data_IF_492523930212
#
_entry.id   IF_492523930212
#
_cell.length_a   1.000
_cell.length_b   1.000
_cell.length_c   1.000
_cell.angle_alpha   90.00
_cell.angle_beta   90.00
_cell.angle_gamma   90.00
#
_symmetry.space_group_name_H-M   'P 1'
#
loop_
_entity.id
_entity.type
_entity.pdbx_description
1 polymer ?
#
# COMPACT_ATOMS: atom_id res chain seq x y z
N UNK A 1 -29.09 30.26 6.99
CA UNK A 1 -28.74 28.56 7.24
C UNK A 1 -27.90 27.80 6.39
N UNK A 2 -26.90 27.39 6.46
CA UNK A 2 -26.04 26.71 5.60
C UNK A 2 -26.47 25.09 6.11
N UNK A 3 -26.85 24.79 4.83
CA UNK A 3 -27.30 23.56 5.09
C UNK A 3 -26.32 22.25 5.44
N UNK A 4 -26.44 21.62 6.63
CA UNK A 4 -25.31 21.09 6.94
C UNK A 4 -25.36 19.54 5.84
N UNK A 5 -25.98 19.53 5.06
CA UNK A 5 -26.41 18.12 4.18
C UNK A 5 -25.23 18.11 3.31
N UNK A 6 -24.62 19.70 2.80
CA UNK A 6 -23.38 18.77 1.79
C UNK A 6 -22.16 18.23 2.33
N UNK A 7 -21.70 18.32 3.60
CA UNK A 7 -20.73 17.49 4.25
C UNK A 7 -20.77 15.98 4.16
N UNK A 8 -21.80 15.50 3.75
CA UNK A 8 -21.45 13.64 3.48
C UNK A 8 -21.43 13.02 2.29
N UNK A 9 -21.25 14.13 1.04
CA UNK A 9 -20.65 13.18 -0.13
C UNK A 9 -19.66 13.51 -0.43
N UNK A 10 -18.48 14.06 0.49
CA UNK A 10 -17.31 14.06 0.93
C UNK A 10 -16.98 12.78 1.45
N UNK A 11 -16.99 11.23 1.04
CA UNK A 11 -16.12 10.01 1.43
C UNK A 11 -15.24 10.10 1.87
N UNK A 12 -14.70 9.68 2.84
CA UNK A 12 -13.76 9.67 3.31
C UNK A 12 -12.73 8.36 2.89
N UNK A 13 -12.87 8.52 1.74
CA UNK A 13 -11.71 7.19 0.89
C UNK A 13 -11.04 6.84 2.07
N UNK A 14 -11.11 5.64 2.54
CA UNK A 14 -10.29 5.19 3.38
C UNK A 14 -8.82 4.92 2.86
N UNK A 15 -7.53 5.19 3.83
CA UNK A 15 -6.50 4.34 3.40
C UNK A 15 -5.54 3.90 4.55
N UNK A 16 -4.86 3.09 3.90
CA UNK A 16 -3.91 2.17 4.90
C UNK A 16 -2.72 2.37 3.99
N UNK A 17 -1.78 1.86 4.92
CA UNK A 17 -0.05 1.72 5.12
C UNK A 17 0.21 0.22 5.18
N UNK A 18 1.41 -0.27 4.49
CA UNK A 18 1.79 -1.30 4.09
C UNK A 18 2.87 -1.77 3.10
N UNK A 19 2.77 -2.77 3.27
CA UNK A 19 3.85 -3.54 2.11
C UNK A 19 2.98 -4.57 1.22
N UNK A 20 3.08 -3.45 -0.27
CA UNK A 20 2.00 -4.10 -1.03
C UNK A 20 2.42 -5.58 -1.31
N UNK A 21 1.22 -6.20 -1.73
CA UNK A 21 1.71 -8.04 -1.98
C UNK A 21 0.72 -8.26 -3.66
N UNK A 22 1.43 -9.23 -4.07
CA UNK A 22 0.45 -9.95 -4.84
C UNK A 22 -0.85 -10.51 -4.08
N UNK A 23 -1.92 -11.46 -5.22
CA UNK A 23 -2.67 -12.14 -4.63
C UNK A 23 -2.39 -13.37 -4.08
N UNK A 24 -1.01 -14.01 -4.31
CA UNK A 24 -0.80 -14.83 -3.79
C UNK A 24 -0.01 -14.24 -2.10
N UNK A 25 -0.22 -13.50 -1.78
CA UNK A 25 0.68 -12.54 -0.21
C UNK A 25 2.25 -12.58 -0.59
N UNK A 26 2.63 -12.73 -1.78
CA UNK A 26 3.92 -12.20 -1.94
C UNK A 26 4.11 -10.82 -1.95
N UNK A 27 5.68 -10.31 -1.47
CA UNK A 27 5.48 -9.02 -1.20
C UNK A 27 6.61 -8.90 -2.91
N UNK A 28 6.58 -7.24 -2.93
CA UNK A 28 7.32 -6.73 -4.09
C UNK A 28 8.43 -6.51 -3.88
N UNK A 29 9.75 -7.17 -4.10
CA UNK A 29 11.50 -7.22 -3.48
C UNK A 29 11.61 -5.83 -3.89
N UNK A 30 12.65 -5.36 -3.99
CA UNK A 30 13.46 -4.22 -4.35
C UNK A 30 14.60 -3.88 -3.70
N UNK A 31 15.40 -3.06 -4.28
CA UNK A 31 16.24 -2.18 -3.99
C UNK A 31 16.33 -1.13 -3.30
N UNK A 32 17.45 -0.82 -2.16
CA UNK A 32 17.20 0.29 -1.40
C UNK A 32 17.57 1.33 -2.47
N UNK A 33 17.45 2.51 -2.08
CA UNK A 33 17.20 3.93 -3.04
C UNK A 33 16.77 3.47 -4.66
N UNK A 34 16.31 2.69 -4.82
CA UNK A 34 15.37 2.46 -6.41
C UNK A 34 13.99 2.87 -6.36
N UNK A 35 13.49 4.05 -7.24
CA UNK A 35 12.27 4.89 -7.45
C UNK A 35 11.20 3.63 -7.73
N UNK A 36 11.66 2.42 -8.05
CA UNK A 36 10.47 1.52 -8.81
C UNK A 36 9.00 1.47 -7.61
N UNK A 37 9.44 1.59 -6.01
CA UNK A 37 8.67 1.42 -4.98
C UNK A 37 7.82 2.66 -5.08
N UNK A 38 8.33 3.67 -5.56
CA UNK A 38 7.60 5.24 -5.18
C UNK A 38 6.26 4.89 -6.38
N UNK A 39 6.60 4.54 -7.96
CA UNK A 39 6.33 4.26 -8.98
C UNK A 39 4.67 2.98 -9.10
N UNK A 40 5.56 1.93 -8.41
CA UNK A 40 4.30 0.91 -7.69
C UNK A 40 3.06 1.29 -7.10
N UNK A 41 3.69 1.64 -5.63
CA UNK A 41 2.89 2.54 -5.21
C UNK A 41 1.98 3.15 -5.69
N UNK A 42 2.13 4.38 -6.53
CA UNK A 42 1.17 5.53 -7.14
C UNK A 42 0.69 5.14 -7.98
N UNK A 43 1.15 4.04 -8.87
CA UNK A 43 0.37 3.37 -9.69
C UNK A 43 -0.81 2.73 -9.19
N UNK A 44 -1.04 1.87 -7.87
CA UNK A 44 -1.85 1.34 -7.15
C UNK A 44 -2.89 2.38 -6.67
N UNK A 45 -2.58 4.25 -6.31
CA UNK A 45 -3.32 5.33 -6.10
C UNK A 45 -2.91 5.45 -4.61
N UNK A 46 -1.55 4.97 -3.83
CA UNK A 46 -1.05 5.39 -2.98
C UNK A 46 -0.22 6.99 -3.23
N UNK A 47 0.05 7.54 -1.73
CA UNK A 47 0.51 9.14 -1.95
C UNK A 47 2.22 8.79 -2.29
N UNK A 48 2.63 7.67 -1.62
CA UNK A 48 4.58 7.39 -2.02
C UNK A 48 4.25 5.71 -1.95
N UNK A 49 5.98 5.65 -2.68
CA UNK A 49 6.23 4.36 -1.35
C UNK A 49 7.91 4.31 -1.93
N UNK A 50 8.38 3.42 -0.91
CA UNK A 50 9.82 3.33 -0.59
C UNK A 50 10.06 1.81 -0.49
N UNK A 51 11.40 1.38 -0.81
CA UNK A 51 12.46 0.60 -0.05
C UNK A 51 12.19 0.59 1.22
N UNK A 52 11.43 -0.47 1.69
CA UNK A 52 11.18 -0.91 3.44
C UNK A 52 12.35 -2.40 3.71
N UNK A 53 12.59 -2.33 4.76
CA UNK A 53 13.11 -3.84 4.84
C UNK A 53 12.16 -4.51 6.43
N UNK A 54 12.14 -6.14 6.30
CA UNK A 54 11.54 -6.75 7.19
C UNK A 54 12.21 -8.27 7.56
N UNK A 55 12.49 -8.48 8.36
CA UNK A 55 12.65 -9.71 8.70
C UNK A 55 12.53 -11.10 8.02
N UNK A 56 10.63 -10.73 7.99
CA UNK A 56 10.14 -12.25 7.36
C UNK A 56 10.49 -12.57 6.01
N UNK A 57 10.98 -11.65 5.33
CA UNK A 57 10.77 -11.32 4.18
C UNK A 57 12.10 -10.41 3.09
N UNK A 58 12.95 -9.96 3.79
CA UNK A 58 13.83 -9.34 3.26
C UNK A 58 13.25 -7.41 3.20
N UNK A 59 14.18 -7.11 1.87
CA UNK A 59 13.53 -5.93 1.57
C UNK A 59 12.47 -5.83 0.47
N UNK A 60 11.46 -5.13 0.64
CA UNK A 60 9.52 -5.10 0.02
C UNK A 60 9.44 -3.83 0.02
N UNK A 61 8.65 -3.14 -1.28
CA UNK A 61 7.73 -1.99 -1.46
C UNK A 61 7.02 -1.59 -0.04
N UNK A 62 6.82 -1.13 0.23
CA UNK A 62 6.33 -0.48 1.73
C UNK A 62 5.15 0.67 1.00
N UNK A 63 4.06 0.99 0.61
CA UNK A 63 3.12 2.16 0.07
C UNK A 63 2.49 3.01 1.32
N UNK A 64 2.66 4.69 1.25
CA UNK A 64 1.69 4.87 2.04
C UNK A 64 0.53 5.89 1.65
N UNK A 65 -1.01 5.14 2.15
CA UNK A 65 -2.30 6.05 1.69
C UNK A 65 -2.47 5.13 0.45
N UNK A 66 -2.30 3.63 0.58
CA UNK A 66 -3.23 2.84 -0.35
C UNK A 66 -4.79 2.84 0.01
N UNK A 67 -4.97 2.47 -1.67
CA UNK A 67 -6.88 2.77 -1.10
C UNK A 67 -6.82 1.09 -0.70
N UNK A 68 -8.07 0.88 0.18
CA UNK A 68 -8.41 -0.32 0.54
C UNK A 68 -8.49 -1.57 -0.37
N UNK A 69 -8.55 -1.24 -1.19
CA UNK A 69 -9.09 -2.54 -2.23
C UNK A 69 -7.26 -2.71 -2.24
N UNK A 70 -6.61 -2.43 -2.22
CA UNK A 70 -5.27 -2.54 -3.15
C UNK A 70 -4.93 -3.61 -1.23
N UNK A 71 -3.96 -4.93 -1.85
CA UNK A 71 -3.60 -5.95 -0.77
C UNK A 71 -2.27 -5.54 -0.71
N UNK A 72 -1.83 -5.56 0.88
CA UNK A 72 -0.54 -5.77 1.91
C UNK A 72 -0.21 -7.05 2.45
N UNK A 73 0.85 -7.43 2.80
CA UNK A 73 1.15 -8.69 3.27
C UNK A 73 0.17 -8.66 4.18
N UNK A 74 -0.07 -9.85 4.54
CA UNK A 74 -0.83 -10.20 5.67
C UNK A 74 0.25 -11.41 6.28
N UNK A 75 0.16 -10.35 7.56
CA UNK A 75 1.76 -11.32 8.31
C UNK A 75 1.22 -12.79 9.04
N UNK A 76 1.96 -13.92 9.26
CA UNK A 76 1.88 -15.24 9.15
C UNK A 76 1.81 -15.76 8.21
N UNK A 77 1.15 -15.60 7.17
CA UNK A 77 0.85 -16.13 5.81
C UNK A 77 1.34 -16.20 4.91
N UNK A 78 2.13 -17.12 4.17
CA UNK A 78 2.85 -17.72 3.50
C UNK A 78 2.77 -17.09 1.67
N UNK A 79 3.97 -17.12 1.00
CA UNK A 79 3.57 -16.72 -0.34
C UNK A 79 3.52 -17.92 -0.87
N UNK A 80 2.29 -18.09 -1.56
CA UNK A 80 2.19 -19.46 -2.29
C UNK A 80 1.94 -19.46 -3.67
N UNK A 81 3.01 -19.34 -4.28
CA UNK A 81 3.71 -19.24 -5.72
C UNK A 81 3.23 -20.64 -6.38
#
# INVERSE_FOLDING_TARGET
MISLALLLMTGVESVHDGYISQPENCVYHCFPGSSGCDTLCKEKGAKSGMCGYKLSFGTACWCEGLPDKVRVKIEGKKCTR
#
